data_IF_078094779086
#
_entry.id   IF_078094779086
#
_cell.length_a   1.000
_cell.length_b   1.000
_cell.length_c   1.000
_cell.angle_alpha   90.00
_cell.angle_beta   90.00
_cell.angle_gamma   90.00
#
_symmetry.space_group_name_H-M   'P 1'
#
loop_
_entity.id
_entity.type
_entity.pdbx_description
1 polymer ?
#
# COMPACT_ATOMS: atom_id res chain seq x y z
N UNK A 1 15.41 -4.04 -15.51
CA UNK A 1 15.42 -3.62 -14.08
C UNK A 1 15.05 -4.82 -13.42
N UNK A 2 15.94 -5.69 -12.53
CA UNK A 2 16.13 -6.97 -12.01
C UNK A 2 15.36 -6.79 -10.41
N UNK A 3 14.49 -7.18 -10.06
CA UNK A 3 13.49 -7.12 -9.10
C UNK A 3 14.65 -7.43 -7.90
N UNK A 4 14.14 -6.13 -6.82
CA UNK A 4 15.10 -6.40 -5.42
C UNK A 4 14.55 -7.34 -4.50
N UNK A 5 13.36 -8.21 -4.86
CA UNK A 5 12.77 -8.89 -4.04
C UNK A 5 13.53 -10.21 -4.40
N UNK A 6 13.47 -10.19 -5.61
CA UNK A 6 14.01 -11.82 -6.36
C UNK A 6 15.62 -11.37 -5.66
N UNK A 7 16.12 -10.83 -5.74
CA UNK A 7 17.66 -10.80 -5.71
C UNK A 7 17.66 -10.81 -3.78
N UNK A 8 16.96 -10.51 -3.14
CA UNK A 8 17.00 -10.57 -1.65
C UNK A 8 16.64 -12.23 -1.27
N UNK A 9 15.65 -12.59 -2.21
CA UNK A 9 15.45 -13.65 -1.71
C UNK A 9 16.43 -14.95 -2.68
N UNK A 10 17.25 -14.72 -3.01
CA UNK A 10 18.20 -15.37 -4.00
C UNK A 10 19.78 -15.31 -3.32
N UNK A 11 19.69 -14.38 -2.16
CA UNK A 11 21.30 -14.36 -0.89
C UNK A 11 20.75 -14.67 0.01
N UNK A 12 21.94 -14.88 0.41
CA UNK A 12 21.72 -15.69 2.75
C UNK A 12 22.42 -14.50 3.16
N UNK A 13 23.01 -13.49 2.97
CA UNK A 13 23.69 -12.53 3.78
C UNK A 13 22.94 -11.56 4.44
N UNK A 14 21.77 -10.91 4.38
CA UNK A 14 20.85 -10.18 4.44
C UNK A 14 19.70 -10.38 4.94
N UNK A 15 18.59 -9.62 5.24
CA UNK A 15 17.37 -10.64 5.76
C UNK A 15 16.38 -9.00 5.63
N UNK A 16 15.20 -8.68 5.15
CA UNK A 16 14.17 -7.60 5.34
C UNK A 16 13.22 -8.17 5.85
N UNK A 17 12.49 -6.58 6.68
CA UNK A 17 11.26 -7.32 7.19
C UNK A 17 10.35 -6.54 5.97
N UNK A 18 9.04 -8.07 6.15
CA UNK A 18 8.17 -8.53 5.67
C UNK A 18 6.97 -7.42 6.04
N UNK A 19 6.25 -8.10 7.40
CA UNK A 19 5.43 -7.35 7.54
C UNK A 19 5.77 -7.38 9.54
N UNK A 20 4.80 -6.73 9.81
CA UNK A 20 4.75 -6.27 11.55
C UNK A 20 3.27 -7.01 12.16
N UNK A 21 3.47 -7.93 12.80
CA UNK A 21 1.80 -8.37 13.17
C UNK A 21 1.78 -7.98 14.98
N UNK A 22 0.81 -6.80 14.92
CA UNK A 22 0.07 -6.39 16.43
C UNK A 22 -0.67 -7.47 17.13
N UNK A 23 -0.71 -7.71 18.27
CA UNK A 23 -1.06 -8.39 19.05
C UNK A 23 -2.49 -7.19 19.40
N UNK A 24 -3.71 -8.26 19.92
CA UNK A 24 -4.80 -7.42 20.51
C UNK A 24 -4.47 -6.68 21.81
N UNK A 25 -3.60 -6.99 22.58
CA UNK A 25 -2.39 -6.09 23.68
C UNK A 25 -2.35 -5.09 23.12
N UNK A 26 -2.52 -4.80 22.22
CA UNK A 26 -1.26 -4.23 21.63
C UNK A 26 0.25 -3.60 21.95
N UNK A 27 1.02 -4.40 22.98
CA UNK A 27 2.22 -3.95 23.42
C UNK A 27 3.02 -4.96 22.97
N UNK A 28 2.40 -6.34 22.05
CA UNK A 28 3.52 -7.59 21.64
C UNK A 28 3.45 -6.97 19.71
N UNK A 29 4.39 -7.10 19.54
CA UNK A 29 4.37 -7.04 18.24
C UNK A 29 5.88 -8.09 17.34
N UNK A 30 4.98 -8.76 16.85
CA UNK A 30 5.58 -10.31 15.97
C UNK A 30 6.20 -9.66 15.10
N UNK A 31 7.62 -9.51 14.35
CA UNK A 31 7.94 -8.87 13.16
C UNK A 31 8.77 -9.92 12.43
N UNK A 32 7.97 -10.06 11.44
CA UNK A 32 8.26 -11.16 10.08
C UNK A 32 9.25 -10.65 9.10
N UNK A 33 10.11 -11.71 8.45
CA UNK A 33 11.23 -11.55 7.53
C UNK A 33 10.82 -11.96 6.54
N UNK A 34 11.58 -11.86 5.10
CA UNK A 34 11.59 -11.92 4.08
C UNK A 34 12.60 -13.29 3.86
N UNK A 35 13.46 -13.17 4.57
CA UNK A 35 14.76 -14.75 4.54
C UNK A 35 14.35 -14.53 6.11
N UNK A 36 14.56 -16.20 6.63
CA UNK A 36 14.53 -16.28 7.63
C UNK A 36 15.64 -15.56 8.55
N UNK A 37 15.67 -15.38 9.79
CA UNK A 37 16.75 -14.64 10.35
C UNK A 37 18.06 -15.36 10.77
N UNK A 38 17.37 -17.22 11.13
CA UNK A 38 18.94 -18.02 11.66
C UNK A 38 18.92 -18.83 10.64
N UNK A 39 18.45 -18.32 8.88
CA UNK A 39 18.85 -19.08 8.28
C UNK A 39 20.22 -18.46 7.44
N UNK A 40 20.17 -17.40 7.74
CA UNK A 40 21.25 -16.33 7.40
C UNK A 40 22.68 -16.77 7.76
N UNK A 41 23.45 -16.30 6.33
CA UNK A 41 25.04 -17.02 7.07
C UNK A 41 25.62 -16.51 8.38
N UNK A 42 25.21 -15.41 8.76
CA UNK A 42 25.71 -14.61 10.01
C UNK A 42 24.09 -14.45 11.05
N UNK A 43 23.50 -15.26 11.77
CA UNK A 43 22.04 -15.19 12.26
C UNK A 43 22.07 -14.12 12.97
N UNK A 44 20.80 -13.52 12.98
CA UNK A 44 20.70 -12.56 14.45
C UNK A 44 20.69 -12.27 15.27
N UNK A 45 21.60 -11.95 15.45
CA UNK A 45 21.77 -12.21 17.40
C UNK A 45 20.56 -11.79 18.30
N UNK A 46 20.41 -12.88 19.62
CA UNK A 46 19.50 -12.81 20.19
C UNK A 46 19.45 -11.23 20.79
N UNK A 47 20.00 -10.25 21.53
CA UNK A 47 20.45 -9.23 21.88
C UNK A 47 20.70 -8.43 20.08
N UNK A 48 19.55 -7.62 19.59
CA UNK A 48 19.51 -7.43 18.23
C UNK A 48 20.51 -5.66 18.32
N UNK A 49 21.19 -4.88 17.25
CA UNK A 49 20.94 -3.66 17.58
C UNK A 49 19.92 -2.97 18.49
N UNK A 50 20.01 -1.19 18.26
CA UNK A 50 18.92 -0.05 18.31
C UNK A 50 17.97 -0.52 17.92
N UNK A 51 17.22 -0.77 18.36
CA UNK A 51 15.28 -0.91 17.88
C UNK A 51 14.51 0.37 17.82
N UNK A 52 14.06 1.25 17.29
CA UNK A 52 13.38 2.12 17.09
C UNK A 52 12.03 2.58 16.43
N UNK A 53 11.52 2.53 17.13
CA UNK A 53 9.57 2.65 16.96
C UNK A 53 9.51 4.42 16.86
N UNK A 54 9.23 5.16 15.62
CA UNK A 54 8.72 6.31 15.83
C UNK A 54 7.98 6.97 14.70
N UNK A 55 7.31 8.03 15.29
CA UNK A 55 6.22 8.59 13.91
C UNK A 55 7.04 9.63 12.93
N UNK A 56 7.67 8.86 11.82
CA UNK A 56 8.20 10.05 10.41
C UNK A 56 7.99 11.21 10.52
N UNK A 57 6.45 11.85 10.97
CA UNK A 57 5.18 12.45 10.48
C UNK A 57 5.48 13.70 12.03
N UNK A 58 6.03 12.96 12.96
CA UNK A 58 6.49 13.34 14.45
C UNK A 58 4.80 13.57 15.50
N UNK A 59 3.83 12.65 14.50
CA UNK A 59 2.34 13.03 15.37
C UNK A 59 2.19 12.45 16.72
N UNK A 60 3.39 11.42 17.13
CA UNK A 60 3.38 10.66 18.03
C UNK A 60 5.24 10.82 18.83
N UNK A 61 5.12 10.37 20.22
CA UNK A 61 6.52 10.11 20.59
C UNK A 61 6.79 9.03 20.24
N UNK A 62 8.40 8.40 20.26
CA UNK A 62 9.26 7.24 20.13
C UNK A 62 8.65 6.47 20.95
N UNK A 63 8.34 5.39 20.86
CA UNK A 63 7.77 4.61 22.04
C UNK A 63 8.68 3.46 22.23
N UNK A 64 9.51 3.10 23.69
CA UNK A 64 10.48 2.24 23.48
C UNK A 64 10.17 0.85 23.72
N UNK A 65 10.78 0.11 22.60
CA UNK A 65 10.63 -1.43 22.78
C UNK A 65 12.13 -1.94 23.06
N UNK A 66 11.57 -3.14 23.29
CA UNK A 66 12.31 -4.61 24.46
C UNK A 66 12.35 -5.78 23.44
N UNK A 67 13.50 -6.14 23.11
CA UNK A 67 13.45 -7.46 22.39
C UNK A 67 12.82 -8.65 23.38
N UNK A 68 11.91 -9.52 23.02
CA UNK A 68 11.59 -10.74 24.04
C UNK A 68 12.49 -12.01 23.76
N UNK A 69 12.68 -11.98 21.85
CA UNK A 69 13.24 -13.32 21.61
C UNK A 69 13.09 -13.49 20.31
N UNK A 70 13.54 -13.99 19.12
CA UNK A 70 13.30 -15.06 18.25
C UNK A 70 12.81 -15.94 18.18
N UNK A 71 11.49 -16.14 17.91
CA UNK A 71 10.53 -17.04 18.30
C UNK A 71 10.26 -17.68 17.01
N UNK A 72 10.20 -19.51 16.99
CA UNK A 72 9.63 -20.34 16.09
C UNK A 72 7.74 -20.20 15.77
N UNK A 73 7.23 -19.88 14.95
CA UNK A 73 6.00 -20.60 14.54
C UNK A 73 6.24 -21.48 13.53
N UNK A 74 5.69 -22.46 13.46
CA UNK A 74 5.49 -24.03 12.83
C UNK A 74 5.82 -23.43 11.28
N UNK A 75 5.09 -22.29 11.00
CA UNK A 75 5.65 -21.65 9.65
C UNK A 75 6.47 -20.65 9.77
N UNK A 76 8.04 -20.35 10.66
CA UNK A 76 8.58 -19.46 10.26
C UNK A 76 9.40 -18.73 11.40
N UNK A 77 10.57 -18.53 11.47
CA UNK A 77 10.88 -17.30 12.68
C UNK A 77 10.97 -15.76 12.75
N UNK A 78 10.03 -15.37 13.79
CA UNK A 78 9.69 -13.70 14.29
C UNK A 78 10.37 -13.53 15.19
N UNK A 79 10.65 -11.99 14.92
CA UNK A 79 11.18 -11.42 15.91
C UNK A 79 9.98 -10.83 16.66
N UNK A 80 9.84 -11.51 18.69
CA UNK A 80 9.01 -10.45 19.46
C UNK A 80 9.55 -9.60 20.09
N UNK A 81 9.16 -8.48 19.90
CA UNK A 81 8.93 -7.08 21.13
C UNK A 81 7.94 -6.96 21.66
N UNK A 82 8.13 -6.01 22.39
CA UNK A 82 7.19 -5.56 23.73
C UNK A 82 7.69 -4.44 23.16
N UNK A 83 6.56 -4.10 23.28
CA UNK A 83 6.14 -1.58 23.32
C UNK A 83 6.30 -1.90 24.83
N UNK A 84 6.76 -0.58 25.42
CA UNK A 84 6.75 -0.37 26.60
C UNK A 84 4.94 0.13 27.28
N UNK A 85 4.55 0.91 26.14
CA UNK A 85 2.74 1.20 26.32
C UNK A 85 2.34 1.03 24.76
N UNK A 86 1.06 0.94 24.70
CA UNK A 86 0.15 0.76 23.09
C UNK A 86 0.30 2.46 23.03
N UNK A 87 0.49 1.87 21.56
CA UNK A 87 0.77 3.27 20.66
C UNK A 87 -0.75 4.09 20.47
N UNK A 88 -0.60 4.80 20.38
CA UNK A 88 -1.81 5.95 19.36
C UNK A 88 -2.21 5.55 18.05
N UNK A 89 -3.16 6.18 17.33
CA UNK A 89 -3.67 6.09 16.00
C UNK A 89 -2.76 6.77 14.92
N UNK A 90 -1.97 7.39 15.21
CA UNK A 90 -0.74 7.48 14.17
C UNK A 90 -0.11 6.52 13.50
N UNK A 91 0.81 6.24 12.40
CA UNK A 91 1.42 5.65 12.08
C UNK A 91 3.09 5.65 12.69
N UNK A 92 3.64 4.75 12.99
CA UNK A 92 4.83 4.52 13.33
C UNK A 92 5.72 3.64 12.02
N UNK A 93 6.98 4.19 12.23
CA UNK A 93 7.64 3.59 11.02
C UNK A 93 8.39 2.06 12.56
N UNK A 94 9.13 0.92 12.18
CA UNK A 94 9.90 0.02 12.99
C UNK A 94 10.99 0.29 12.34
N UNK A 95 12.21 0.78 12.99
CA UNK A 95 13.75 0.62 12.59
C UNK A 95 14.25 -0.16 13.69
N UNK A 96 15.33 -1.40 12.47
CA UNK A 96 16.34 -2.04 13.42
C UNK A 96 18.00 -1.40 12.63
N UNK A 97 18.25 -0.89 13.42
CA UNK A 97 19.58 -0.60 13.96
C UNK A 97 20.63 -1.83 13.14
N UNK A 98 20.80 -2.58 11.78
CA UNK A 98 21.88 -3.71 12.07
C UNK A 98 22.18 -4.17 10.74
N UNK A 99 23.30 -4.19 10.38
CA UNK A 99 23.78 -3.92 9.13
C UNK A 99 23.71 -5.37 8.17
N UNK A 100 22.92 -6.82 9.14
CA UNK A 100 22.18 -7.67 8.33
C UNK A 100 21.00 -7.47 7.88
N UNK A 101 20.26 -6.08 7.90
CA UNK A 101 18.60 -5.97 7.48
C UNK A 101 18.94 -5.28 6.22
N UNK A 102 18.57 -5.45 5.20
CA UNK A 102 18.63 -4.90 4.12
C UNK A 102 17.63 -3.67 4.58
N UNK A 103 18.08 -1.73 3.90
CA UNK A 103 17.56 -0.91 4.15
C UNK A 103 16.63 -0.63 2.87
N UNK A 104 15.91 -0.71 2.37
CA UNK A 104 15.41 -1.24 1.50
C UNK A 104 14.10 -1.64 2.08
N UNK A 105 14.00 -2.81 2.87
CA UNK A 105 13.31 -3.56 3.09
C UNK A 105 13.11 -3.34 5.16
N UNK A 106 13.19 -1.85 5.53
CA UNK A 106 13.80 -1.54 6.79
C UNK A 106 12.66 -0.29 7.12
N UNK A 107 12.22 0.52 8.40
CA UNK A 107 11.72 1.20 8.49
C UNK A 107 10.51 1.13 7.92
N UNK A 108 9.77 0.26 8.27
CA UNK A 108 8.39 -0.45 7.84
C UNK A 108 7.25 0.35 8.69
N UNK A 109 6.53 0.71 8.33
CA UNK A 109 5.11 1.73 8.25
C UNK A 109 4.28 0.74 9.39
N UNK A 110 3.79 0.79 10.03
CA UNK A 110 2.80 -0.02 11.13
C UNK A 110 1.86 0.74 11.66
N UNK A 111 0.65 0.57 12.34
CA UNK A 111 -0.36 1.41 12.93
C UNK A 111 -0.20 -0.31 14.67
N UNK A 112 -0.29 0.80 15.89
CA UNK A 112 -0.60 -0.29 16.45
C UNK A 112 -2.20 -0.22 16.75
N UNK A 113 -2.79 0.39 16.59
CA UNK A 113 -4.67 0.32 16.26
C UNK A 113 -4.50 -0.90 14.96
N UNK A 114 -3.68 -1.91 14.06
CA UNK A 114 -4.24 -2.56 12.86
C UNK A 114 -5.21 -3.70 12.97
N UNK A 115 -5.36 -4.62 14.62
CA UNK A 115 -6.23 -5.69 15.25
C UNK A 115 -6.88 -5.17 16.14
N UNK A 116 -7.45 -3.85 16.32
CA UNK A 116 -8.33 -3.59 16.88
C UNK A 116 -9.87 -3.96 16.30
N UNK A 117 -10.62 -3.76 17.27
CA UNK A 117 -12.09 -4.35 16.90
C UNK A 117 -12.60 -2.90 15.90
N UNK A 118 -12.84 -3.42 14.51
CA UNK A 118 -13.29 -2.49 13.57
C UNK A 118 -15.29 -2.05 13.56
N UNK A 119 -15.49 -1.09 14.21
CA UNK A 119 -17.09 -1.01 13.33
C UNK A 119 -17.24 -0.74 12.12
N UNK A 120 -16.28 -1.16 11.32
CA UNK A 120 -16.25 -0.92 10.09
C UNK A 120 -16.89 -1.97 9.15
N UNK A 121 -18.13 -2.15 9.01
CA UNK A 121 -18.76 -3.22 8.02
C UNK A 121 -17.44 -3.23 6.95
N UNK A 122 -17.38 -4.65 6.63
CA UNK A 122 -16.80 -5.52 5.38
C UNK A 122 -17.10 -4.69 3.81
N UNK A 123 -16.68 -3.72 3.36
CA UNK A 123 -17.57 -3.25 1.95
C UNK A 123 -17.77 -4.29 1.29
N UNK A 124 -18.87 -4.01 0.48
CA UNK A 124 -20.03 -5.31 -0.13
C UNK A 124 -18.92 -5.17 -1.28
N UNK A 125 -19.07 -6.71 -2.05
CA UNK A 125 -18.16 -6.73 -3.04
C UNK A 125 -18.82 -5.69 -3.86
N UNK A 126 -17.74 -5.15 -5.04
CA UNK A 126 -18.30 -3.90 -5.89
C UNK A 126 -19.24 -4.90 -7.00
N UNK A 127 -20.44 -4.48 -7.04
CA UNK A 127 -21.50 -5.19 -8.54
C UNK A 127 -20.84 -5.40 -9.64
N UNK A 128 -20.84 -6.52 -9.99
CA UNK A 128 -20.27 -6.61 -11.52
C UNK A 128 -21.34 -6.11 -12.47
N UNK A 129 -21.35 -4.84 -12.82
CA UNK A 129 -21.68 -4.50 -13.76
C UNK A 129 -21.48 -5.26 -15.26
N UNK A 130 -22.22 -5.93 -15.90
CA UNK A 130 -21.70 -6.06 -17.28
C UNK A 130 -20.92 -5.29 -18.22
N UNK A 131 -20.05 -4.75 -18.89
CA UNK A 131 -19.29 -4.47 -19.44
C UNK A 131 -20.47 -3.79 -20.48
N UNK A 132 -20.51 -2.65 -20.58
CA UNK A 132 -21.18 -1.73 -21.86
C UNK A 132 -20.84 -2.00 -23.05
N UNK A 133 -22.10 -2.18 -23.73
CA UNK A 133 -21.58 -2.43 -24.92
C UNK A 133 -21.05 -1.18 -25.97
N UNK A 134 -20.21 -1.50 -26.02
CA UNK A 134 -19.67 0.28 -27.02
C UNK A 134 -20.46 0.63 -28.38
N UNK A 135 -21.58 1.86 -27.60
CA UNK A 135 -22.36 2.34 -29.00
C UNK A 135 -21.44 2.92 -30.03
N UNK A 136 -21.58 1.82 -30.95
CA UNK A 136 -20.74 3.07 -32.33
C UNK A 136 -21.79 4.23 -32.87
N UNK A 137 -20.84 5.42 -32.97
CA UNK A 137 -22.01 6.15 -33.79
C UNK A 137 -21.47 6.74 -35.16
N UNK A 138 -21.55 6.70 -35.72
CA UNK A 138 -21.39 7.39 -37.24
C UNK A 138 -20.63 8.67 -37.48
N UNK A 139 -19.48 8.77 -36.42
CA UNK A 139 -18.62 10.09 -36.67
C UNK A 139 -17.63 10.26 -38.23
N UNK A 140 -17.57 10.61 -39.02
CA UNK A 140 -17.16 11.09 -40.06
C UNK A 140 -15.44 11.08 -39.64
N UNK A 141 -14.22 10.49 -39.45
CA UNK A 141 -12.90 10.36 -39.56
C UNK A 141 -12.31 10.99 -40.17
N UNK A 142 -13.01 11.35 -41.37
CA UNK A 142 -12.11 12.03 -42.46
C UNK A 142 -11.91 13.98 -42.10
N UNK A 143 -13.00 14.14 -41.44
CA UNK A 143 -12.99 15.80 -41.27
C UNK A 143 -11.66 16.31 -40.92
N UNK A 144 -11.26 17.47 -41.64
CA UNK A 144 -9.90 17.82 -41.20
C UNK A 144 -9.74 19.83 -41.03
N UNK A 145 -10.97 20.14 -41.54
CA UNK A 145 -11.04 21.29 -41.04
C UNK A 145 -12.21 21.84 -39.74
N UNK A 146 -12.10 23.01 -39.54
CA UNK A 146 -12.57 23.48 -38.56
C UNK A 146 -14.47 23.26 -38.49
N UNK A 147 -14.72 23.15 -40.13
CA UNK A 147 -16.36 22.99 -39.83
C UNK A 147 -16.57 21.93 -39.79
N UNK A 148 -15.96 20.92 -40.38
CA UNK A 148 -15.60 19.29 -41.03
C UNK A 148 -15.74 18.99 -39.42
N UNK A 149 -14.74 19.37 -38.38
CA UNK A 149 -14.86 19.03 -36.89
C UNK A 149 -16.29 19.14 -36.17
N UNK A 150 -16.39 20.47 -36.39
CA UNK A 150 -17.77 20.94 -35.90
C UNK A 150 -18.80 20.06 -35.93
N UNK A 151 -19.31 19.55 -37.08
CA UNK A 151 -19.94 19.65 -37.71
C UNK A 151 -20.39 17.65 -37.23
N UNK A 152 -19.29 17.43 -37.23
CA UNK A 152 -18.80 15.87 -36.76
C UNK A 152 -19.28 15.89 -35.24
N UNK A 153 -18.76 16.50 -34.55
CA UNK A 153 -19.00 16.70 -33.03
C UNK A 153 -20.01 17.08 -32.80
N UNK A 154 -21.16 17.78 -33.27
CA UNK A 154 -22.56 17.99 -33.48
C UNK A 154 -22.96 17.22 -33.68
N UNK A 155 -22.97 16.21 -34.78
CA UNK A 155 -23.92 15.21 -35.26
C UNK A 155 -23.71 13.86 -33.84
N UNK A 156 -22.66 13.68 -33.84
CA UNK A 156 -22.35 12.75 -32.68
C UNK A 156 -22.87 13.48 -31.44
N UNK A 157 -23.11 14.23 -30.91
CA UNK A 157 -24.01 14.66 -29.24
C UNK A 157 -25.36 14.57 -29.98
N UNK A 158 -26.28 14.94 -30.83
CA UNK A 158 -27.42 14.99 -31.35
C UNK A 158 -27.75 13.80 -30.99
N UNK A 159 -27.06 12.23 -31.35
CA UNK A 159 -27.40 10.96 -31.38
C UNK A 159 -26.85 10.48 -29.80
N UNK A 160 -26.16 10.96 -29.31
CA UNK A 160 -25.73 10.35 -27.60
C UNK A 160 -26.75 11.29 -26.52
N UNK A 161 -26.69 12.10 -27.04
CA UNK A 161 -27.74 13.52 -26.24
C UNK A 161 -28.80 13.80 -26.96
N UNK A 162 -30.33 13.09 -27.13
CA UNK A 162 -31.63 13.80 -28.06
C UNK A 162 -32.13 14.79 -27.04
N UNK A 163 -31.68 14.64 -26.25
CA UNK A 163 -32.20 15.54 -24.51
C UNK A 163 -31.93 16.91 -24.37
N UNK A 164 -30.58 17.36 -25.91
CA UNK A 164 -30.21 19.03 -26.03
C UNK A 164 -29.94 19.56 -26.69
N UNK A 165 -30.82 19.81 -27.32
CA UNK A 165 -31.58 20.56 -29.03
C UNK A 165 -30.71 21.64 -29.17
N UNK A 166 -30.27 22.47 -28.04
CA UNK A 166 -29.53 24.12 -28.46
C UNK A 166 -28.07 24.22 -29.14
N UNK A 167 -28.19 24.74 -30.36
CA UNK A 167 -27.27 24.64 -31.35
C UNK A 167 -26.79 26.35 -31.56
N UNK A 168 -27.14 27.22 -30.47
CA UNK A 168 -26.98 28.58 -30.67
C UNK A 168 -25.03 28.56 -30.20
N UNK A 169 -24.46 29.60 -30.77
CA UNK A 169 -23.20 29.71 -30.37
C UNK A 169 -22.77 29.79 -28.67
N UNK A 170 -23.85 30.43 -28.12
CA UNK A 170 -23.33 31.10 -27.16
C UNK A 170 -23.86 30.16 -26.01
N UNK A 171 -24.54 28.60 -26.65
CA UNK A 171 -24.21 27.99 -25.17
C UNK A 171 -23.13 27.32 -25.03
N UNK A 172 -22.97 26.89 -23.85
CA UNK A 172 -21.66 26.32 -23.40
C UNK A 172 -20.78 25.04 -24.09
N UNK A 173 -21.83 24.46 -24.11
CA UNK A 173 -22.19 22.74 -25.27
C UNK A 173 -21.65 23.09 -26.43
N UNK A 174 -21.98 24.40 -27.17
CA UNK A 174 -21.98 24.64 -28.26
C UNK A 174 -20.50 25.46 -29.21
N UNK A 175 -19.99 26.38 -28.36
CA UNK A 175 -18.99 26.78 -28.07
C UNK A 175 -17.38 26.17 -27.95
#
# INVERSE_FOLDING_TARGET
MQDRLEQLLAQSDVTGIDFIYIHDDQVRLDVYFYVDPSMITNPLPANLGEIKVYSPAGAAEPIPVTVAGILNTGSGNFLRLLAAYPGNFALYNLLIDDDRIDPYYNDVSFSFKANCPSDLDCKPLDHECPPEEPVDFPVDYSARDFWSYRRALLEFASLRYPGWPDRLAADAGVM
#
